data_IF_248930201643
#
_entry.id   IF_248930201643
#
_cell.length_a   1.000
_cell.length_b   1.000
_cell.length_c   1.000
_cell.angle_alpha   90.00
_cell.angle_beta   90.00
_cell.angle_gamma   90.00
#
_symmetry.space_group_name_H-M   'P 1'
#
loop_
_entity.id
_entity.type
_entity.pdbx_description
1 polymer ?
#
# COMPACT_ATOMS: atom_id res chain seq x y z
N UNK A 1 -25.66 -30.30 8.97
CA UNK A 1 -25.69 -30.21 7.80
C UNK A 1 -25.29 -28.86 6.95
N UNK A 2 -26.58 -27.64 8.26
CA UNK A 2 -26.12 -25.93 7.56
C UNK A 2 -24.52 -25.90 8.34
N UNK A 3 -24.07 -26.20 9.16
CA UNK A 3 -22.60 -25.55 9.62
C UNK A 3 -21.05 -26.49 8.48
N UNK A 4 -21.61 -27.51 8.46
CA UNK A 4 -20.99 -28.03 7.17
C UNK A 4 -20.75 -27.09 5.87
N UNK A 5 -21.57 -26.40 5.36
CA UNK A 5 -21.82 -25.82 4.08
C UNK A 5 -20.40 -24.18 4.61
N UNK A 6 -20.46 -23.99 5.74
CA UNK A 6 -19.64 -23.15 6.00
C UNK A 6 -18.21 -23.78 6.63
N UNK A 7 -18.35 -24.54 6.80
CA UNK A 7 -16.90 -24.91 6.47
C UNK A 7 -16.46 -25.38 5.29
N UNK A 8 -16.87 -25.89 4.59
CA UNK A 8 -16.61 -26.17 2.95
C UNK A 8 -16.40 -24.92 2.15
N UNK A 9 -17.35 -23.81 2.60
CA UNK A 9 -17.18 -22.29 2.34
C UNK A 9 -15.73 -21.90 2.34
N UNK A 10 -15.43 -21.90 3.96
CA UNK A 10 -14.40 -21.38 4.26
C UNK A 10 -13.29 -22.12 3.42
N UNK A 11 -12.69 -23.36 3.19
CA UNK A 11 -11.80 -23.97 2.24
C UNK A 11 -11.88 -23.65 0.88
N UNK A 12 -12.90 -23.31 0.40
CA UNK A 12 -12.97 -23.41 -1.31
C UNK A 12 -12.62 -21.60 -1.48
N UNK A 13 -12.63 -20.52 -0.29
CA UNK A 13 -12.11 -19.16 -0.50
C UNK A 13 -10.44 -19.00 -0.52
N UNK A 14 -9.69 -20.32 0.09
CA UNK A 14 -8.36 -20.24 -0.53
C UNK A 14 -7.95 -20.49 -1.99
N UNK A 15 -9.06 -21.03 -2.59
CA UNK A 15 -8.69 -21.67 -3.94
C UNK A 15 -9.16 -20.78 -4.78
N UNK A 16 -9.36 -19.53 -4.62
CA UNK A 16 -9.37 -18.31 -5.49
C UNK A 16 -8.85 -18.21 -6.43
N UNK A 17 -7.49 -18.27 -6.38
CA UNK A 17 -6.47 -18.79 -7.51
C UNK A 17 -6.79 -19.28 -8.47
N UNK A 18 -7.45 -20.55 -8.48
CA UNK A 18 -8.13 -21.89 -9.26
C UNK A 18 -8.78 -21.10 -10.10
N UNK A 19 -9.95 -20.48 -9.35
CA UNK A 19 -11.27 -20.33 -10.28
C UNK A 19 -12.28 -19.21 -9.53
N UNK A 20 -12.50 -18.10 -10.52
CA UNK A 20 -13.59 -17.16 -9.81
C UNK A 20 -14.13 -17.53 -9.32
N UNK A 21 -15.28 -18.75 -9.17
CA UNK A 21 -16.24 -19.26 -8.34
C UNK A 21 -15.56 -19.61 -7.25
N UNK A 22 -14.65 -20.11 -7.67
CA UNK A 22 -13.68 -20.07 -5.65
C UNK A 22 -13.35 -18.96 -4.85
N UNK A 23 -12.47 -17.70 -5.56
CA UNK A 23 -12.42 -16.39 -5.13
C UNK A 23 -13.92 -15.69 -4.33
N UNK A 24 -15.15 -16.24 -4.78
CA UNK A 24 -15.96 -15.47 -4.35
C UNK A 24 -16.87 -16.48 -2.87
N UNK A 25 -16.04 -17.41 -2.32
CA UNK A 25 -16.53 -17.92 -1.40
C UNK A 25 -14.90 -17.22 -0.39
N UNK A 26 -14.25 -16.47 -1.06
CA UNK A 26 -13.11 -15.55 0.43
C UNK A 26 -13.68 -14.15 0.82
N UNK A 27 -14.83 -13.72 -0.13
CA UNK A 27 -15.65 -12.65 0.57
C UNK A 27 -16.32 -12.09 1.99
N UNK A 28 -16.89 -13.76 2.74
CA UNK A 28 -17.58 -14.08 3.34
C UNK A 28 -17.16 -14.48 4.39
N UNK A 29 -15.58 -14.38 4.71
CA UNK A 29 -14.80 -14.78 6.38
C UNK A 29 -15.63 -14.12 7.09
N UNK A 30 -15.88 -12.58 7.62
CA UNK A 30 -16.55 -12.19 8.76
C UNK A 30 -17.90 -13.20 9.25
N UNK A 31 -18.68 -13.37 8.28
CA UNK A 31 -20.19 -13.87 8.46
C UNK A 31 -19.95 -15.34 8.43
N UNK A 32 -18.59 -16.14 7.67
CA UNK A 32 -17.92 -17.82 8.25
C UNK A 32 -17.92 -17.35 9.52
N UNK A 33 -17.25 -16.52 9.95
CA UNK A 33 -17.07 -16.75 11.52
C UNK A 33 -17.54 -16.30 12.87
N UNK A 34 -18.88 -15.68 12.19
CA UNK A 34 -19.69 -15.00 13.11
C UNK A 34 -20.67 -16.53 13.31
N UNK A 35 -21.35 -17.08 11.82
CA UNK A 35 -22.03 -18.49 11.84
C UNK A 35 -21.28 -19.18 12.62
N UNK A 36 -20.27 -19.83 12.47
CA UNK A 36 -19.88 -21.05 12.79
C UNK A 36 -19.19 -20.52 14.29
N UNK A 37 -19.03 -19.37 14.62
CA UNK A 37 -19.22 -19.36 16.51
C UNK A 37 -20.49 -19.67 17.04
N UNK A 38 -21.13 -19.16 16.37
CA UNK A 38 -22.75 -19.08 16.76
C UNK A 38 -23.00 -20.48 16.95
N UNK A 39 -23.01 -21.39 15.55
CA UNK A 39 -23.28 -22.50 15.74
C UNK A 39 -22.35 -23.89 16.72
N UNK A 40 -21.40 -23.31 16.55
CA UNK A 40 -20.11 -23.81 17.59
C UNK A 40 -20.75 -23.86 18.63
N UNK A 41 -21.38 -22.71 19.42
CA UNK A 41 -21.56 -22.30 21.47
C UNK A 41 -22.64 -22.90 20.99
N UNK A 42 -23.48 -22.70 20.47
CA UNK A 42 -25.14 -23.61 20.43
C UNK A 42 -25.18 -25.18 20.90
N UNK A 43 -24.07 -25.87 19.84
CA UNK A 43 -23.43 -27.13 20.15
C UNK A 43 -22.74 -27.65 21.51
N UNK A 44 -21.82 -26.65 21.39
CA UNK A 44 -21.23 -26.77 22.99
C UNK A 44 -22.58 -26.87 24.29
N UNK A 45 -23.51 -25.88 24.50
CA UNK A 45 -24.52 -25.61 25.51
C UNK A 45 -25.08 -27.02 24.84
N UNK A 46 -25.32 -27.84 23.92
CA UNK A 46 -26.51 -28.58 23.79
C UNK A 46 -25.64 -30.18 23.77
N UNK A 47 -24.32 -30.05 23.88
CA UNK A 47 -23.30 -30.96 25.06
C UNK A 47 -22.85 -31.92 24.03
N UNK A 48 -23.03 -31.37 22.45
CA UNK A 48 -22.20 -31.77 21.14
C UNK A 48 -20.83 -31.66 21.04
N UNK A 49 -20.13 -31.76 22.38
CA UNK A 49 -18.39 -30.91 22.10
C UNK A 49 -18.39 -31.74 20.27
N UNK A 50 -18.23 -32.50 20.16
CA UNK A 50 -17.25 -33.53 19.41
C UNK A 50 -17.73 -32.61 17.64
N UNK A 51 -18.78 -32.50 17.14
CA UNK A 51 -18.91 -31.26 16.51
C UNK A 51 -19.20 -29.66 16.53
N UNK A 52 -19.34 -29.48 17.69
CA UNK A 52 -18.89 -27.67 18.50
C UNK A 52 -17.55 -27.47 18.22
N UNK A 53 -16.89 -28.26 18.87
CA UNK A 53 -15.06 -27.93 18.37
C UNK A 53 -14.58 -27.99 17.10
N UNK A 54 -15.40 -29.01 16.21
CA UNK A 54 -15.33 -28.74 14.78
C UNK A 54 -15.52 -28.02 14.28
N UNK A 55 -16.25 -27.21 14.49
CA UNK A 55 -16.91 -26.14 13.47
C UNK A 55 -15.90 -24.27 14.23
N UNK A 56 -15.87 -24.85 15.69
CA UNK A 56 -15.21 -23.56 16.14
C UNK A 56 -13.64 -23.38 15.58
N UNK A 57 -12.91 -24.42 15.04
CA UNK A 57 -11.76 -25.15 14.54
C UNK A 57 -11.81 -24.01 13.25
N UNK A 58 -13.08 -24.46 12.33
CA UNK A 58 -13.13 -23.39 11.27
C UNK A 58 -13.61 -21.54 11.17
N UNK A 59 -14.63 -21.59 12.24
CA UNK A 59 -14.34 -20.24 12.99
C UNK A 59 -13.13 -19.45 12.97
N UNK A 60 -12.31 -20.72 13.83
CA UNK A 60 -10.56 -20.01 14.09
C UNK A 60 -9.77 -19.80 12.97
N UNK A 61 -10.00 -20.13 11.75
CA UNK A 61 -9.39 -20.32 10.74
C UNK A 61 -9.79 -18.92 9.89
N UNK A 62 -11.28 -18.56 10.15
CA UNK A 62 -11.74 -17.35 9.35
C UNK A 62 -11.08 -16.13 10.35
N UNK A 63 -11.22 -16.38 11.44
CA UNK A 63 -10.52 -15.21 12.64
C UNK A 63 -9.13 -15.04 12.02
N UNK A 64 -8.36 -15.92 11.73
CA UNK A 64 -6.88 -15.81 11.59
C UNK A 64 -6.93 -14.55 10.42
N UNK A 65 -7.86 -14.93 9.81
CA UNK A 65 -7.51 -13.72 8.43
C UNK A 65 -8.53 -12.25 8.65
N UNK A 66 -8.93 -12.30 9.67
CA UNK A 66 -9.74 -11.12 9.90
C UNK A 66 -9.47 -10.57 10.91
N UNK A 67 -8.74 -11.20 11.55
CA UNK A 67 -8.06 -10.17 12.81
C UNK A 67 -7.05 -9.41 12.66
N UNK A 68 -6.34 -9.51 11.58
CA UNK A 68 -5.08 -8.68 11.20
C UNK A 68 -5.49 -7.54 11.43
N UNK A 69 -6.49 -7.29 10.58
CA UNK A 69 -7.15 -5.69 10.11
C UNK A 69 -7.28 -4.84 11.50
N UNK A 70 -7.57 -5.53 12.75
CA UNK A 70 -7.36 -5.02 14.12
C UNK A 70 -6.19 -4.37 14.52
N UNK A 71 -5.15 -4.62 13.84
CA UNK A 71 -3.55 -4.63 14.36
C UNK A 71 -2.97 -3.53 13.56
N UNK A 72 -2.48 -2.54 13.98
CA UNK A 72 -0.92 -1.97 13.36
C UNK A 72 -1.31 -0.52 12.53
N UNK A 73 -2.48 -0.29 13.77
CA UNK A 73 -3.33 1.14 13.46
C UNK A 73 -2.07 2.20 14.05
N UNK A 74 -1.81 3.45 13.36
CA UNK A 74 -0.86 4.26 14.23
C UNK A 74 -1.64 5.44 14.40
N UNK A 75 -2.36 5.74 15.62
CA UNK A 75 -3.01 6.82 15.64
C UNK A 75 -2.80 7.88 16.47
N UNK A 76 -1.07 8.05 15.86
CA UNK A 76 -0.29 9.30 16.40
C UNK A 76 0.17 10.12 15.55
N UNK A 77 -0.14 11.36 15.69
CA UNK A 77 0.49 12.86 14.23
C UNK A 77 1.77 12.62 14.54
N UNK A 78 2.72 12.04 13.54
CA UNK A 78 4.04 12.61 13.82
C UNK A 78 4.43 14.10 14.14
N UNK A 79 5.16 14.58 14.88
CA UNK A 79 5.43 15.74 15.04
C UNK A 79 6.03 16.68 13.75
N UNK A 80 5.56 17.56 13.81
CA UNK A 80 5.60 18.75 12.37
C UNK A 80 4.93 17.94 11.18
N UNK A 81 3.74 17.02 10.84
CA UNK A 81 3.17 16.52 9.93
C UNK A 81 1.98 17.02 10.10
N UNK A 82 1.25 17.44 8.57
CA UNK A 82 0.06 17.89 8.42
C UNK A 82 -1.25 16.68 8.02
N UNK A 83 -2.28 16.59 8.72
CA UNK A 83 -3.36 15.92 8.16
C UNK A 83 -4.13 16.27 6.67
N UNK A 84 -3.50 15.21 5.73
CA UNK A 84 -5.10 15.42 4.18
C UNK A 84 -5.60 13.93 5.04
N UNK A 85 -6.86 14.24 3.93
CA UNK A 85 -7.79 13.57 3.94
C UNK A 85 -8.29 13.34 2.09
N UNK A 86 -8.20 11.83 2.10
CA UNK A 86 -8.92 11.42 0.89
C UNK A 86 -10.34 10.77 1.28
N UNK A 87 -11.34 10.96 0.11
CA UNK A 87 -12.24 10.12 0.21
C UNK A 87 -12.38 9.61 -1.40
N UNK A 88 -13.05 8.18 -1.04
CA UNK A 88 -13.19 7.16 -2.22
C UNK A 88 -15.00 6.98 -2.33
N UNK A 89 -15.38 7.37 -3.04
CA UNK A 89 -16.87 6.82 -3.50
C UNK A 89 -17.19 6.14 -4.29
N UNK A 90 -17.53 5.10 -4.57
CA UNK A 90 -18.67 4.80 -6.43
C UNK A 90 -19.94 5.21 -5.67
N UNK A 91 -20.30 6.28 -6.98
CA UNK A 91 -21.85 6.96 -6.54
C UNK A 91 -22.68 6.11 -7.36
N UNK A 92 -22.33 5.28 -7.87
CA UNK A 92 -23.36 4.03 -8.68
C UNK A 92 -23.99 5.36 -9.74
N UNK A 93 -24.29 4.79 -10.85
CA UNK A 93 -24.10 6.04 -12.26
C UNK A 93 -25.85 5.88 -12.19
N UNK A 94 -26.79 4.86 -11.34
CA UNK A 94 -27.87 5.54 -11.97
C UNK A 94 -28.64 5.48 -10.61
N UNK A 95 -28.14 5.02 -9.40
CA UNK A 95 -28.25 5.32 -7.75
C UNK A 95 -27.89 6.14 -7.40
N UNK A 96 -27.74 6.61 -6.04
CA UNK A 96 -27.06 7.83 -5.43
C UNK A 96 -28.32 9.24 -5.58
N UNK A 97 -27.56 9.86 -4.21
CA UNK A 97 -28.59 11.25 -4.67
C UNK A 97 -27.48 12.59 -4.00
N UNK A 98 -27.24 13.10 -5.38
CA UNK A 98 -26.50 14.40 -5.16
C UNK A 98 -26.21 15.18 -4.47
N UNK A 99 -27.70 15.84 -3.94
CA UNK A 99 -27.32 16.46 -2.38
C UNK A 99 -26.92 15.93 -1.43
N UNK A 100 -26.94 14.21 -0.94
CA UNK A 100 -26.37 13.67 0.18
C UNK A 100 -25.32 13.68 -0.40
N UNK A 101 -24.39 13.04 -1.48
CA UNK A 101 -23.30 13.38 -1.70
C UNK A 101 -22.49 14.65 -1.53
N UNK A 102 -23.38 15.64 -1.87
CA UNK A 102 -22.62 17.13 -1.73
C UNK A 102 -22.79 17.39 -0.12
N UNK A 103 -23.67 17.22 0.40
CA UNK A 103 -23.69 17.65 1.71
C UNK A 103 -22.59 16.82 2.63
N UNK A 104 -22.63 15.32 2.38
CA UNK A 104 -21.77 14.65 2.66
C UNK A 104 -19.57 15.06 2.76
N UNK A 105 -19.73 15.59 1.37
CA UNK A 105 -18.36 16.19 0.75
C UNK A 105 -17.76 17.83 1.41
N UNK A 106 -19.47 18.03 1.76
CA UNK A 106 -18.89 19.63 2.44
C UNK A 106 -19.01 19.47 3.62
N UNK A 107 -19.31 18.31 4.46
CA UNK A 107 -19.31 17.99 5.76
C UNK A 107 -17.91 17.65 6.28
N UNK A 108 -17.40 16.73 5.58
CA UNK A 108 -15.96 15.89 5.55
C UNK A 108 -14.88 16.37 5.06
N UNK A 109 -15.14 18.02 4.14
CA UNK A 109 -13.86 18.58 4.00
C UNK A 109 -12.95 18.49 3.59
N UNK A 110 -12.64 17.14 2.50
CA UNK A 110 -11.50 16.18 1.89
C UNK A 110 -10.39 17.24 1.08
N UNK A 111 -9.65 16.77 1.17
CA UNK A 111 -8.55 17.47 0.22
C UNK A 111 -8.45 16.76 -0.78
N UNK A 112 -8.61 15.34 -1.49
CA UNK A 112 -8.98 14.74 -2.42
C UNK A 112 -10.06 14.38 -2.73
N UNK A 113 -10.94 13.61 -3.05
CA UNK A 113 -11.82 13.37 -3.36
C UNK A 113 -11.65 11.95 -4.88
N UNK A 114 -12.35 10.93 -4.51
CA UNK A 114 -11.90 10.19 -5.92
C UNK A 114 -13.11 9.83 -5.88
N UNK A 115 -14.59 9.88 -6.98
CA UNK A 115 -15.86 9.23 -7.51
C UNK A 115 -15.86 7.98 -8.43
N UNK A 116 -15.95 6.85 -8.03
CA UNK A 116 -16.56 6.34 -9.21
C UNK A 116 -17.53 5.37 -9.30
N UNK A 117 -17.91 5.63 -11.48
CA UNK A 117 -19.68 5.39 -11.66
C UNK A 117 -20.28 7.00 -11.85
N UNK A 118 -19.28 7.77 -12.05
CA UNK A 118 -19.68 8.86 -12.71
C UNK A 118 -20.26 9.21 -14.02
N UNK A 119 -21.29 9.79 -14.41
CA UNK A 119 -21.24 9.81 -16.21
C UNK A 119 -21.81 11.84 -15.67
N UNK A 120 -22.24 11.88 -17.38
CA UNK A 120 -21.86 13.70 -17.34
C UNK A 120 -23.32 13.94 -16.21
N UNK A 121 -24.38 13.51 -16.07
CA UNK A 121 -25.62 13.65 -15.19
C UNK A 121 -24.73 14.17 -13.52
N UNK A 122 -24.01 13.31 -12.98
CA UNK A 122 -23.48 13.38 -12.07
C UNK A 122 -22.47 14.41 -11.95
N UNK A 123 -21.26 14.44 -12.93
CA UNK A 123 -20.79 15.70 -12.62
C UNK A 123 -21.25 17.53 -13.14
N UNK A 124 -22.38 17.47 -14.04
CA UNK A 124 -23.76 18.31 -13.86
C UNK A 124 -23.76 18.80 -12.33
N UNK A 125 -24.31 17.59 -11.41
CA UNK A 125 -25.34 17.74 -10.42
C UNK A 125 -23.73 17.84 -9.30
N UNK A 126 -23.11 17.86 -9.23
CA UNK A 126 -22.13 17.88 -8.18
C UNK A 126 -20.58 19.18 -9.48
N UNK A 127 -21.39 20.20 -10.11
CA UNK A 127 -20.53 21.09 -10.84
C UNK A 127 -19.61 21.98 -10.16
N UNK A 128 -20.56 22.07 -8.58
CA UNK A 128 -19.57 23.07 -7.57
C UNK A 128 -18.12 22.63 -7.78
N UNK A 129 -18.13 21.35 -7.31
CA UNK A 129 -16.94 21.05 -6.71
C UNK A 129 -15.86 21.37 -7.59
N UNK A 130 -16.06 21.52 -8.87
CA UNK A 130 -15.00 22.65 -9.71
C UNK A 130 -14.25 24.07 -9.19
N UNK A 131 -15.43 24.65 -8.03
CA UNK A 131 -14.85 25.65 -7.71
C UNK A 131 -14.26 25.57 -6.29
N UNK A 132 -14.51 24.40 -5.58
CA UNK A 132 -14.02 23.98 -4.23
C UNK A 132 -12.68 22.79 -4.33
N UNK A 133 -12.58 22.79 -5.26
CA UNK A 133 -11.47 21.92 -5.49
C UNK A 133 -11.08 22.02 -7.39
N UNK A 134 -10.66 22.69 -7.24
CA UNK A 134 -10.32 23.90 -9.02
C UNK A 134 -9.29 22.69 -9.61
N UNK A 135 -8.58 21.52 -8.93
CA UNK A 135 -7.76 20.55 -9.61
C UNK A 135 -8.38 19.64 -9.88
N UNK A 136 -8.63 19.31 -10.99
CA UNK A 136 -10.15 17.99 -11.26
C UNK A 136 -10.02 17.70 -12.65
N UNK A 137 -10.07 16.22 -12.88
CA UNK A 137 -9.99 15.46 -13.86
C UNK A 137 -10.82 14.38 -13.98
N UNK A 138 -11.48 14.00 -15.33
CA UNK A 138 -12.59 13.23 -15.27
C UNK A 138 -12.82 12.60 -16.37
N UNK A 139 -13.46 11.59 -16.07
CA UNK A 139 -13.76 10.77 -17.75
C UNK A 139 -14.87 9.95 -17.48
N UNK A 140 -16.19 10.54 -17.75
CA UNK A 140 -17.62 10.24 -17.17
C UNK A 140 -18.38 9.00 -18.27
N UNK A 141 -18.71 8.09 -17.73
CA UNK A 141 -19.71 7.18 -18.58
C UNK A 141 -20.53 6.48 -18.26
N UNK A 142 -21.61 6.17 -19.00
CA UNK A 142 -23.02 5.93 -18.51
C UNK A 142 -23.15 4.39 -18.25
N UNK A 143 -21.89 3.38 -18.49
CA UNK A 143 -21.46 2.08 -18.46
C UNK A 143 -21.01 1.42 -17.01
N UNK A 144 -21.25 2.66 -15.77
CA UNK A 144 -20.43 2.42 -14.52
C UNK A 144 -19.29 2.25 -14.63
N UNK A 145 -18.67 2.74 -15.17
CA UNK A 145 -16.95 2.82 -15.63
C UNK A 145 -16.46 4.35 -15.25
N UNK A 146 -17.24 4.84 -15.31
CA UNK A 146 -16.41 7.02 -15.30
C UNK A 146 -16.15 6.86 -13.91
N UNK A 147 -15.01 7.70 -13.86
CA UNK A 147 -13.93 7.89 -13.31
C UNK A 147 -14.01 9.32 -12.86
N UNK A 148 -13.72 9.91 -11.69
CA UNK A 148 -13.32 11.39 -11.39
C UNK A 148 -12.67 11.89 -10.22
N UNK A 149 -11.44 12.59 -9.72
CA UNK A 149 -10.85 12.79 -9.47
C UNK A 149 -11.00 14.68 -9.23
N UNK A 150 -10.79 15.02 -7.70
CA UNK A 150 -11.04 16.58 -7.40
C UNK A 150 -10.03 16.77 -6.34
N UNK A 151 -9.13 17.76 -6.33
CA UNK A 151 -7.86 17.88 -5.16
C UNK A 151 -8.22 19.79 -5.09
N UNK A 152 -8.11 20.02 -3.96
CA UNK A 152 -7.84 21.24 -3.61
C UNK A 152 -5.77 21.96 -3.84
N UNK A 153 -5.68 20.71 -3.34
CA UNK A 153 -4.14 20.75 -4.00
C UNK A 153 -3.88 20.66 -5.89
N UNK A 154 -2.99 21.36 -6.08
CA UNK A 154 -2.47 21.41 -7.41
C UNK A 154 -1.83 20.11 -7.78
N UNK A 155 -2.29 20.28 -9.17
CA UNK A 155 -1.74 18.40 -9.89
C UNK A 155 -0.28 19.17 -11.01
N UNK A 156 0.69 18.42 -10.41
CA UNK A 156 1.45 18.49 -11.20
C UNK A 156 1.64 17.72 -12.59
N UNK A 157 1.01 16.52 -12.52
CA UNK A 157 0.31 15.90 -13.85
C UNK A 157 -0.82 15.29 -13.41
N UNK A 158 -1.76 14.85 -14.49
CA UNK A 158 -2.70 14.69 -14.27
C UNK A 158 -3.61 13.75 -15.48
N UNK A 159 -3.48 12.78 -15.99
CA UNK A 159 -3.85 11.82 -17.10
C UNK A 159 -4.74 10.70 -16.74
N UNK A 160 -6.10 10.67 -17.77
CA UNK A 160 -6.40 9.39 -17.74
C UNK A 160 -5.69 8.24 -18.78
N UNK A 161 -5.71 6.69 -18.21
CA UNK A 161 -4.94 6.05 -18.54
C UNK A 161 -5.83 4.77 -18.73
N UNK A 162 -5.93 3.53 -19.99
CA UNK A 162 -6.43 2.54 -19.97
C UNK A 162 -5.42 1.21 -20.07
N UNK A 163 -5.43 0.88 -18.52
CA UNK A 163 -4.44 -0.07 -17.86
C UNK A 163 -4.47 -1.73 -18.53
N UNK A 164 -5.91 -2.02 -19.16
CA UNK A 164 -5.70 -3.01 -19.59
C UNK A 164 -7.46 -3.18 -20.45
N UNK A 165 -7.48 -4.42 -21.25
CA UNK A 165 -8.47 -4.80 -21.21
C UNK A 165 -9.85 -4.12 -22.19
N UNK A 166 -11.17 -4.23 -21.29
CA UNK A 166 -12.21 -3.54 -22.20
C UNK A 166 -12.31 -1.78 -22.86
N UNK A 167 -10.77 -1.10 -21.97
CA UNK A 167 -10.63 0.40 -21.92
C UNK A 167 -11.27 0.65 -21.00
N UNK A 168 -11.24 0.49 -19.86
CA UNK A 168 -12.09 0.76 -18.62
C UNK A 168 -10.65 1.88 -18.06
N UNK A 169 -11.46 3.31 -17.57
CA UNK A 169 -10.66 4.58 -17.24
C UNK A 169 -9.92 4.24 -16.16
N UNK A 170 -8.60 4.50 -15.76
CA UNK A 170 -8.57 4.66 -14.39
C UNK A 170 -7.37 6.05 -14.55
N UNK A 171 -7.15 6.74 -13.51
CA UNK A 171 -6.56 8.18 -13.60
C UNK A 171 -5.24 7.96 -12.32
N UNK A 172 -4.11 8.32 -13.72
CA UNK A 172 -3.07 9.01 -12.58
C UNK A 172 -3.09 10.63 -12.24
N UNK A 173 -2.46 10.86 -11.37
CA UNK A 173 -2.31 12.17 -10.88
C UNK A 173 -1.26 12.41 -9.90
N UNK A 174 -0.46 13.41 -9.89
CA UNK A 174 1.03 13.45 -9.16
C UNK A 174 0.30 14.99 -8.67
N UNK A 175 -0.28 14.70 -7.22
CA UNK A 175 -0.41 16.29 -6.19
C UNK A 175 0.28 16.49 -5.49
N UNK A 176 0.69 17.64 -5.63
CA UNK A 176 1.64 18.42 -4.79
C UNK A 176 1.45 18.97 -3.28
N UNK A 177 2.13 18.20 -2.91
CA UNK A 177 1.56 18.55 -0.63
C UNK A 177 2.56 19.52 -0.15
N UNK A 178 2.92 19.82 1.00
CA UNK A 178 3.54 20.66 1.42
C UNK A 178 4.47 20.04 2.28
N UNK A 179 5.05 18.64 2.05
CA UNK A 179 5.68 17.40 2.06
C UNK A 179 6.64 17.06 0.97
N UNK A 180 6.21 17.41 -0.68
CA UNK A 180 6.58 16.48 -1.51
C UNK A 180 5.10 16.30 -2.70
N UNK A 181 5.32 14.95 -3.63
CA UNK A 181 4.48 15.12 -4.61
C UNK A 181 4.47 13.95 -3.97
N UNK A 182 2.64 13.75 -3.95
CA UNK A 182 2.01 12.56 -3.74
C UNK A 182 1.34 12.08 -4.81
N UNK A 183 1.58 10.52 -5.42
CA UNK A 183 1.20 10.15 -6.55
C UNK A 183 0.12 9.22 -6.19
N UNK A 184 -0.66 9.48 -7.09
CA UNK A 184 -2.02 9.04 -7.08
C UNK A 184 -3.00 8.03 -8.16
N UNK A 185 -3.11 6.75 -7.78
CA UNK A 185 -3.73 6.04 -9.05
C UNK A 185 -5.33 5.60 -9.01
N UNK A 186 -6.22 6.05 -9.05
CA UNK A 186 -7.24 5.87 -9.02
C UNK A 186 -8.21 4.83 -10.27
N UNK A 187 -9.09 3.89 -9.79
CA UNK A 187 -9.53 2.77 -10.85
C UNK A 187 -10.33 1.72 -10.14
N UNK A 188 -11.04 1.66 -11.47
CA UNK A 188 -12.43 0.80 -10.88
C UNK A 188 -12.40 -0.79 -11.63
N UNK A 189 -11.62 -1.73 -11.38
CA UNK A 189 -11.93 -2.80 -12.41
C UNK A 189 -13.11 -3.45 -12.03
N UNK A 190 -13.30 -4.27 -13.08
CA UNK A 190 -14.65 -4.79 -12.99
C UNK A 190 -15.23 -6.18 -12.24
N UNK A 191 -16.61 -6.58 -12.13
CA UNK A 191 -16.93 -7.31 -10.91
C UNK A 191 -16.71 -8.23 -11.13
N UNK A 192 -16.70 -9.03 -9.67
CA UNK A 192 -16.64 -10.83 -10.38
C UNK A 192 -18.00 -11.58 -10.77
N UNK A 193 -18.82 -10.91 -12.37
CA UNK A 193 -20.35 -11.19 -12.66
C UNK A 193 -20.21 -12.77 -13.49
N UNK A 194 -18.83 -12.41 -13.90
CA UNK A 194 -18.80 -14.02 -14.92
C UNK A 194 -16.71 -14.29 -15.01
N UNK A 195 -17.03 -15.68 -15.36
CA UNK A 195 -15.57 -15.83 -15.52
C UNK A 195 -14.83 -14.83 -16.90
N UNK A 196 -15.38 -13.97 -17.48
CA UNK A 196 -15.05 -12.88 -18.69
C UNK A 196 -14.29 -11.90 -17.64
N UNK A 197 -15.48 -11.28 -16.81
CA UNK A 197 -15.02 -9.86 -16.12
C UNK A 197 -14.03 -10.53 -14.89
N UNK A 198 -13.82 -11.87 -14.56
CA UNK A 198 -13.13 -11.56 -12.83
C UNK A 198 -11.65 -11.89 -14.05
N UNK A 199 -11.39 -12.59 -15.09
CA UNK A 199 -10.10 -12.91 -16.36
C UNK A 199 -9.64 -11.02 -16.15
N UNK A 200 -10.30 -10.33 -16.78
CA UNK A 200 -10.29 -8.96 -17.24
C UNK A 200 -9.69 -8.10 -15.92
N UNK A 201 -10.17 -8.34 -15.02
CA UNK A 201 -10.41 -7.79 -13.65
C UNK A 201 -8.64 -7.89 -12.97
N UNK A 202 -8.76 -9.39 -12.74
CA UNK A 202 -7.54 -10.07 -12.31
C UNK A 202 -6.15 -9.58 -13.55
N UNK A 203 -6.49 -9.11 -14.56
CA UNK A 203 -5.08 -8.95 -15.43
C UNK A 203 -5.16 -7.54 -15.19
N UNK A 204 -5.75 -6.53 -15.07
CA UNK A 204 -5.70 -5.13 -14.92
C UNK A 204 -5.06 -5.07 -13.67
N UNK A 205 -5.41 -5.89 -12.40
CA UNK A 205 -4.50 -5.71 -11.14
C UNK A 205 -3.27 -6.35 -11.50
N UNK A 206 -3.11 -7.33 -12.16
CA UNK A 206 -1.79 -7.95 -12.38
C UNK A 206 -0.60 -6.75 -13.34
N UNK A 207 -1.21 -6.07 -14.16
CA UNK A 207 -0.69 -4.83 -14.47
C UNK A 207 -0.38 -3.45 -13.52
N UNK A 208 -1.20 -3.03 -12.21
CA UNK A 208 -0.99 -1.73 -11.44
C UNK A 208 0.35 -1.61 -10.86
N UNK A 209 1.16 -2.70 -10.63
CA UNK A 209 2.37 -2.56 -9.95
C UNK A 209 3.30 -1.92 -11.32
N UNK A 210 2.74 -1.61 -12.69
CA UNK A 210 3.89 -0.73 -13.69
C UNK A 210 3.59 0.87 -13.65
N UNK A 211 2.16 1.15 -12.74
CA UNK A 211 1.99 2.14 -12.48
C UNK A 211 1.75 3.08 -10.90
N UNK A 212 2.23 2.30 -9.84
CA UNK A 212 2.95 2.28 -8.50
C UNK A 212 4.01 2.06 -8.24
N UNK A 213 4.62 3.41 -7.70
CA UNK A 213 5.84 3.49 -7.52
C UNK A 213 5.81 2.92 -5.80
N UNK A 214 6.04 2.70 -4.77
CA UNK A 214 6.11 2.03 -3.52
C UNK A 214 7.00 2.95 -2.69
N UNK A 215 8.36 3.66 -2.91
CA UNK A 215 9.24 3.98 -3.04
C UNK A 215 9.51 5.92 -2.87
N UNK A 216 7.65 5.92 -2.88
CA UNK A 216 7.56 7.44 -3.33
C UNK A 216 6.01 7.38 -2.48
N UNK A 217 5.41 8.50 -1.87
CA UNK A 217 4.13 8.64 -1.52
C UNK A 217 2.75 8.66 -2.46
N UNK A 218 2.81 7.30 -2.20
CA UNK A 218 1.42 6.95 -3.43
C UNK A 218 0.28 6.09 -2.78
N UNK A 219 -0.94 6.93 -2.90
CA UNK A 219 -2.18 6.53 -3.16
C UNK A 219 -2.27 5.82 -4.14
N UNK A 220 -3.52 4.39 -3.72
CA UNK A 220 -4.14 3.97 -4.40
C UNK A 220 -5.44 3.57 -4.36
N UNK A 221 -6.45 4.34 -5.04
CA UNK A 221 -7.80 3.95 -4.21
C UNK A 221 -8.90 3.43 -5.59
N UNK A 222 -9.64 2.73 -4.97
CA UNK A 222 -10.67 2.42 -6.13
C UNK A 222 -11.90 1.22 -5.40
N UNK A 223 -12.84 0.98 -5.99
CA UNK A 223 -13.10 -0.55 -5.97
C UNK A 223 -12.74 -1.51 -6.61
N UNK A 224 -12.22 -2.25 -5.68
CA UNK A 224 -11.34 -3.46 -6.52
C UNK A 224 -11.99 -4.29 -6.42
N UNK A 225 -13.42 -4.32 -6.50
CA UNK A 225 -14.37 -5.48 -6.68
C UNK A 225 -13.88 -6.59 -5.94
N UNK A 226 -13.18 -7.12 -4.76
CA UNK A 226 -12.33 -7.94 -4.38
C UNK A 226 -12.44 -7.44 -2.53
N UNK A 227 -12.53 -8.33 -1.84
CA UNK A 227 -12.18 -8.36 -0.24
C UNK A 227 -10.60 -8.58 0.12
N UNK A 228 -10.19 -7.64 1.06
CA UNK A 228 -8.70 -8.25 1.87
C UNK A 228 -8.00 -9.59 1.69
N UNK A 229 -9.38 -10.42 1.81
CA UNK A 229 -8.88 -11.91 1.79
C UNK A 229 -9.05 -12.74 0.18
N UNK A 230 -9.36 -11.99 -0.87
CA UNK A 230 -9.06 -12.47 -2.05
C UNK A 230 -7.34 -12.65 -2.02
N UNK A 231 -7.10 -13.82 -3.30
CA UNK A 231 -6.17 -14.26 -3.42
C UNK A 231 -5.42 -12.73 -4.35
N UNK A 232 -6.16 -12.35 -5.31
CA UNK A 232 -5.50 -11.50 -5.98
C UNK A 232 -5.25 -10.12 -5.32
N UNK A 233 -5.97 -9.70 -3.84
CA UNK A 233 -5.79 -8.72 -3.32
C UNK A 233 -4.23 -8.58 -2.51
N UNK A 234 -4.13 -10.00 -2.14
CA UNK A 234 -3.03 -10.29 -1.80
C UNK A 234 -2.20 -10.23 -2.42
N UNK A 235 -2.04 -10.84 -3.87
CA UNK A 235 -1.34 -10.89 -4.65
C UNK A 235 -0.81 -9.30 -5.01
N UNK A 236 -1.42 -8.55 -4.85
CA UNK A 236 -1.43 -7.06 -5.76
C UNK A 236 -0.86 -6.22 -4.43
N UNK A 237 -0.61 -6.41 -3.18
CA UNK A 237 -0.28 -5.83 -2.18
C UNK A 237 0.76 -6.23 -1.62
N UNK A 238 1.79 -7.52 -2.26
CA UNK A 238 2.71 -7.85 -2.32
C UNK A 238 3.78 -7.62 -3.37
N UNK A 239 3.11 -7.30 -4.66
CA UNK A 239 3.84 -7.25 -5.88
C UNK A 239 4.25 -5.03 -5.87
N UNK A 240 2.93 -4.47 -5.15
CA UNK A 240 3.37 -3.57 -5.26
C UNK A 240 3.94 -2.79 -3.99
N UNK A 241 4.33 -3.67 -3.06
CA UNK A 241 4.54 -3.39 -2.10
C UNK A 241 4.01 -2.11 -1.06
N UNK A 242 2.38 -2.32 -1.49
CA UNK A 242 1.40 -1.05 -0.78
C UNK A 242 0.80 -1.71 0.38
N UNK A 243 0.11 -1.15 0.85
CA UNK A 243 -0.10 -1.33 2.25
C UNK A 243 -1.82 -0.93 1.88
N UNK A 244 -2.16 -1.85 2.61
CA UNK A 244 -4.59 -1.57 3.20
C UNK A 244 -4.50 -0.63 4.47
N UNK A 245 -4.90 0.60 3.80
CA UNK A 245 -5.42 1.25 4.86
C UNK A 245 -6.39 1.32 6.21
N UNK A 246 -6.92 -0.18 5.66
CA UNK A 246 -7.81 -1.10 6.82
C UNK A 246 -6.83 -1.47 8.00
N UNK A 247 -5.45 -1.97 7.77
CA UNK A 247 -4.78 -2.47 8.99
C UNK A 247 -5.03 -1.42 9.90
N UNK A 248 -5.35 -1.87 11.20
CA UNK A 248 -5.45 -1.40 12.55
C UNK A 248 -6.92 -0.63 12.85
N UNK A 249 -7.77 -0.61 12.12
CA UNK A 249 -8.76 0.01 11.90
C UNK A 249 -10.28 -0.27 11.98
N UNK A 250 -9.83 -2.28 11.97
CA UNK A 250 -10.77 -3.13 11.39
C UNK A 250 -11.68 -3.27 10.44
N UNK A 251 -12.82 -4.08 10.55
CA UNK A 251 -13.44 -4.75 9.35
C UNK A 251 -14.33 -3.27 9.17
N UNK A 252 -13.95 -2.63 8.00
CA UNK A 252 -15.32 -1.56 7.54
C UNK A 252 -15.75 -1.81 6.16
N UNK A 253 -16.82 -2.82 5.96
CA UNK A 253 -17.59 -2.88 4.91
C UNK A 253 -17.98 -2.23 4.29
N UNK A 254 -18.27 -1.39 2.87
CA UNK A 254 -18.60 -0.49 1.90
C UNK A 254 -19.80 -0.93 1.17
N UNK A 255 -19.82 -2.23 1.03
CA UNK A 255 -21.01 -2.99 0.19
C UNK A 255 -21.67 -4.12 0.87
N UNK A 256 -23.18 -4.33 0.19
CA UNK A 256 -24.28 -3.72 0.15
C UNK A 256 -24.86 -2.27 0.78
N UNK A 257 -24.79 -1.47 0.79
CA UNK A 257 -25.60 -0.55 1.76
C UNK A 257 -27.04 -0.65 2.05
N UNK A 258 -27.47 -1.50 1.55
CA UNK A 258 -28.85 -2.10 1.42
C UNK A 258 -29.34 -3.22 2.41
N UNK A 259 -27.80 -3.92 2.44
CA UNK A 259 -27.93 -5.72 4.22
C UNK A 259 -27.10 -5.69 4.52
N UNK A 260 -27.02 -5.20 5.76
CA UNK A 260 -25.79 -4.65 7.17
C UNK A 260 -25.15 -6.43 7.27
N UNK A 261 -26.15 -7.84 6.59
CA UNK A 261 -25.39 -8.98 7.34
C UNK A 261 -24.77 -9.46 5.80
N UNK A 262 -24.51 -8.91 4.94
CA UNK A 262 -24.20 -8.98 3.38
C UNK A 262 -22.95 -8.27 3.39
N UNK A 263 -22.30 -7.39 3.90
CA UNK A 263 -21.97 -6.31 4.20
C UNK A 263 -20.19 -6.84 4.05
N UNK A 264 -19.12 -6.17 2.94
CA UNK A 264 -17.61 -6.48 2.47
C UNK A 264 -17.75 -5.42 2.14
N UNK A 265 -16.04 -5.32 2.21
CA UNK A 265 -15.20 -4.25 2.31
C UNK A 265 -14.91 -4.27 0.88
N UNK A 266 -15.00 -3.54 -0.61
CA UNK A 266 -15.07 -3.79 -1.42
C UNK A 266 -13.58 -2.45 -2.19
N UNK A 267 -14.34 -1.20 -1.21
CA UNK A 267 -13.47 0.21 -1.16
C UNK A 267 -12.33 0.21 -0.92
N UNK A 268 -11.35 0.16 -1.50
CA UNK A 268 -9.85 0.40 -0.75
C UNK A 268 -9.23 1.44 -1.25
N UNK A 269 -8.52 1.47 -0.15
CA UNK A 269 -7.12 3.09 0.20
C UNK A 269 -6.50 2.03 0.19
N UNK A 270 -5.42 2.29 -0.71
CA UNK A 270 -4.12 1.52 -0.22
C UNK A 270 -2.88 2.59 -0.35
N UNK A 271 -1.68 2.03 0.41
CA UNK A 271 -0.76 3.32 0.27
C UNK A 271 0.60 2.45 0.50
N UNK A 272 1.68 3.77 0.16
CA UNK A 272 3.03 3.20 0.32
C UNK A 272 3.70 3.33 1.49
N UNK A 273 4.82 2.77 1.98
CA UNK A 273 5.50 2.94 3.53
C UNK A 273 5.06 3.68 3.98
N UNK A 274 5.57 5.31 3.27
CA UNK A 274 6.09 6.55 3.42
C UNK A 274 4.65 7.28 4.42
N UNK A 275 3.67 7.09 3.64
CA UNK A 275 2.15 7.35 3.99
C UNK A 275 1.99 6.77 5.33
N UNK A 276 1.74 7.24 6.66
CA UNK A 276 0.67 6.98 8.07
C UNK A 276 -0.68 7.19 7.78
N UNK A 277 -1.47 6.12 8.01
CA UNK A 277 -2.79 6.15 8.05
C UNK A 277 -2.55 6.75 9.78
N UNK A 278 -3.78 7.60 9.83
CA UNK A 278 -4.13 8.36 11.31
C UNK A 278 -5.52 7.58 11.53
N UNK A 279 -6.57 7.35 10.29
CA UNK A 279 -8.11 6.86 10.72
C UNK A 279 -7.81 6.40 9.51
N UNK A 280 -8.86 5.77 9.35
CA UNK A 280 -9.69 5.26 8.46
C UNK A 280 -11.24 5.27 9.08
N UNK A 281 -11.79 5.63 8.01
CA UNK A 281 -13.99 5.48 8.58
C UNK A 281 -14.78 4.93 7.30
N UNK A 282 -16.23 4.53 7.73
CA UNK A 282 -17.10 4.65 6.39
C UNK A 282 -17.82 5.67 6.69
N UNK A 283 -18.28 6.35 5.31
CA UNK A 283 -19.50 7.74 5.80
C UNK A 283 -20.71 6.99 5.62
N UNK A 284 -21.55 8.21 5.48
CA UNK A 284 -22.82 8.03 5.74
C UNK A 284 -23.50 7.19 4.38
N UNK A 285 -24.74 6.48 4.37
CA UNK A 285 -25.76 6.06 3.43
C UNK A 285 -26.25 7.46 2.56
N UNK A 286 -25.14 7.44 1.53
CA UNK A 286 -25.69 8.62 0.62
C UNK A 286 -26.37 8.62 -0.69
N UNK A 287 -27.20 7.11 -0.48
CA UNK A 287 -28.38 6.32 -1.41
C UNK A 287 -27.39 5.72 -2.73
N UNK A 288 -26.36 5.77 -2.79
CA UNK A 288 -24.51 4.24 -3.61
C UNK A 288 -25.47 3.22 -3.15
N UNK A 289 -25.56 2.37 -3.69
CA UNK A 289 -25.01 1.21 -3.23
C UNK A 289 -23.88 0.50 -2.22
N UNK A 290 -23.00 1.78 -2.46
CA UNK A 290 -21.64 1.85 -2.05
C UNK A 290 -21.67 2.81 -0.30
N UNK A 291 -21.15 2.80 0.58
CA UNK A 291 -20.93 3.77 1.42
C UNK A 291 -19.29 4.53 1.02
N UNK A 292 -19.31 5.89 1.66
CA UNK A 292 -17.81 6.15 0.96
C UNK A 292 -16.79 5.89 2.19
N UNK A 293 -15.39 5.55 1.69
CA UNK A 293 -14.42 5.25 2.64
C UNK A 293 -13.83 6.72 2.56
N UNK A 294 -13.24 6.99 4.12
CA UNK A 294 -12.81 8.33 4.79
C UNK A 294 -11.24 8.10 5.09
N UNK A 295 -10.34 8.54 4.55
CA UNK A 295 -9.11 8.31 5.27
C UNK A 295 -8.27 9.59 5.78
N UNK A 296 -7.99 9.76 6.59
CA UNK A 296 -6.93 10.05 7.51
C UNK A 296 -5.83 10.36 7.42
N UNK A 297 -4.75 10.60 6.80
CA UNK A 297 -3.48 10.33 6.81
C UNK A 297 -2.28 11.46 6.62
N UNK A 298 -1.19 11.68 6.73
CA UNK A 298 -0.21 12.30 6.99
C UNK A 298 1.14 11.28 5.82
N UNK A 299 1.61 12.15 5.20
CA UNK A 299 3.22 11.93 4.91
C UNK A 299 4.05 12.55 5.31
N UNK A 300 4.59 11.91 6.90
CA UNK A 300 5.98 12.40 7.54
C UNK A 300 7.25 13.54 6.41
N UNK A 301 7.63 14.48 6.95
CA UNK A 301 9.02 14.67 6.54
C UNK A 301 9.82 13.27 6.09
N UNK A 302 10.45 13.15 4.58
CA UNK A 302 11.32 11.91 4.86
C UNK A 302 12.35 12.42 5.73
N UNK A 303 12.13 12.11 7.26
CA UNK A 303 13.76 12.27 7.70
C UNK A 303 14.79 12.05 6.95
N UNK A 304 15.91 13.48 7.87
CA UNK A 304 17.22 13.06 6.86
C UNK A 304 17.88 11.58 6.88
N UNK A 305 17.20 10.59 7.46
CA UNK A 305 17.73 9.64 8.08
C UNK A 305 17.18 8.14 6.48
N UNK A 306 16.41 8.92 5.73
CA UNK A 306 16.23 8.33 4.20
C UNK A 306 17.20 8.68 3.08
N UNK A 307 17.60 9.62 3.03
CA UNK A 307 18.45 9.89 2.03
C UNK A 307 20.15 9.30 2.22
N UNK A 308 20.62 7.54 2.50
CA UNK A 308 21.33 7.07 3.28
C UNK A 308 22.32 7.27 2.41
N UNK A 309 22.85 7.53 1.16
CA UNK A 309 23.57 8.48 0.52
C UNK A 309 24.10 9.54 0.71
N UNK A 310 23.81 10.26 2.09
CA UNK A 310 24.86 11.41 2.45
C UNK A 310 25.47 11.15 3.63
N UNK A 311 25.82 9.59 3.40
CA UNK A 311 27.00 9.29 4.40
C UNK A 311 27.97 8.74 3.36
N UNK A 312 27.77 8.75 2.36
CA UNK A 312 28.62 8.18 1.29
C UNK A 312 28.92 9.65 0.86
N UNK A 313 30.75 10.01 0.68
CA UNK A 313 31.32 11.25 0.31
C UNK A 313 31.66 11.38 -0.89
N UNK A 314 31.52 10.04 -1.44
CA UNK A 314 32.00 10.37 -3.26
C UNK A 314 31.21 10.07 -4.10
N UNK A 315 31.57 10.25 -5.18
CA UNK A 315 30.90 10.23 -6.41
C UNK A 315 29.99 8.67 -7.06
N UNK A 316 29.83 8.35 -6.49
CA UNK A 316 29.30 7.01 -6.92
C UNK A 316 28.92 6.90 -8.40
N UNK A 317 28.27 8.16 -9.37
CA UNK A 317 27.54 7.91 -10.00
C UNK A 317 28.68 7.74 -11.61
N UNK A 318 30.27 8.29 -11.19
CA UNK A 318 31.27 7.90 -11.55
C UNK A 318 31.88 6.42 -11.90
N UNK A 319 30.64 5.57 -11.31
CA UNK A 319 31.16 4.11 -11.30
C UNK A 319 30.18 3.14 -12.30
N UNK A 320 30.98 2.11 -13.10
CA UNK A 320 29.83 1.45 -13.79
C UNK A 320 29.26 0.28 -13.09
N UNK A 321 28.66 -0.41 -13.92
CA UNK A 321 27.68 -2.01 -12.88
C UNK A 321 28.80 -2.90 -12.21
N UNK A 322 30.26 -2.70 -12.45
CA UNK A 322 30.83 -3.48 -11.81
C UNK A 322 31.91 -2.92 -10.72
N UNK A 323 31.52 -1.56 -10.60
CA UNK A 323 32.07 -0.35 -9.52
C UNK A 323 33.47 -0.08 -9.79
N UNK A 324 33.55 0.14 -10.79
CA UNK A 324 34.90 0.81 -11.64
C UNK A 324 35.00 2.25 -12.36
N UNK A 325 35.95 2.98 -12.30
CA UNK A 325 35.51 4.10 -13.22
C UNK A 325 37.05 4.14 -13.78
N UNK A 326 36.75 4.84 -15.09
CA UNK A 326 38.30 5.20 -15.89
C UNK A 326 37.42 5.17 -17.24
N UNK A 327 38.20 5.01 -18.01
CA UNK A 327 38.18 4.59 -19.75
C UNK A 327 38.45 3.33 -19.47
N UNK A 328 37.58 2.93 -20.75
CA UNK A 328 37.85 1.41 -20.75
C UNK A 328 38.95 0.81 -20.65
N UNK A 329 40.42 1.30 -21.17
CA UNK A 329 41.34 0.63 -21.67
C UNK A 329 42.28 1.11 -19.86
N UNK A 330 41.68 1.54 -18.49
CA UNK A 330 42.29 1.45 -17.19
C UNK A 330 41.04 2.56 -16.11
N UNK A 331 40.58 0.97 -16.17
CA UNK A 331 39.49 1.32 -15.24
C UNK A 331 39.79 0.76 -13.65
N UNK A 332 39.50 1.73 -12.60
CA UNK A 332 40.15 1.02 -11.60
C UNK A 332 38.67 1.07 -10.63
N UNK A 333 38.59 0.45 -9.36
CA UNK A 333 38.02 0.63 -8.06
C UNK A 333 38.40 1.34 -7.79
N UNK A 334 37.51 2.08 -6.44
CA UNK A 334 37.24 2.93 -5.61
C UNK A 334 36.95 2.01 -3.89
N UNK A 335 38.90 2.43 -3.30
CA UNK A 335 38.47 1.89 -2.05
C UNK A 335 37.98 2.75 -1.56
N UNK A 336 37.26 2.62 -0.25
CA UNK A 336 36.45 3.25 0.87
C UNK A 336 36.77 3.13 2.16
N UNK A 337 36.69 4.29 3.26
CA UNK A 337 36.90 3.69 4.62
C UNK A 337 35.27 4.08 5.30
N UNK A 338 35.27 3.66 6.34
CA UNK A 338 34.39 4.00 7.50
C UNK A 338 34.80 3.30 8.80
N UNK A 339 34.52 3.96 9.78
CA UNK A 339 34.05 3.19 11.11
C UNK A 339 33.50 2.85 11.89
N UNK A 340 33.70 1.59 12.42
CA UNK A 340 32.35 1.20 13.24
C UNK A 340 33.32 1.25 14.78
N UNK A 341 32.22 0.58 15.75
CA UNK A 341 32.79 0.11 17.37
C UNK A 341 33.61 -1.36 17.70
N UNK A 342 34.53 -1.03 18.44
CA UNK A 342 35.88 -2.12 18.19
C UNK A 342 35.19 -3.30 19.00
N UNK A 343 34.52 -4.05 18.48
CA UNK A 343 33.78 -5.61 18.75
C UNK A 343 33.41 -6.41 17.62
N UNK A 344 33.46 -7.61 18.58
CA UNK A 344 33.30 -8.89 17.10
C UNK A 344 31.75 -9.04 16.29
N UNK A 345 30.85 -8.21 17.34
CA UNK A 345 28.97 -8.34 17.18
C UNK A 345 28.97 -7.07 15.88
N UNK A 346 29.98 -6.41 15.80
CA UNK A 346 29.84 -5.42 15.00
C UNK A 346 30.43 -6.05 13.64
N UNK A 347 31.86 -6.37 13.69
CA UNK A 347 33.06 -6.82 12.61
C UNK A 347 32.43 -7.76 11.89
N UNK A 348 31.59 -8.96 12.43
CA UNK A 348 30.41 -9.55 12.32
C UNK A 348 29.29 -9.47 11.20
N UNK A 349 28.86 -8.39 11.43
CA UNK A 349 27.74 -7.95 11.11
C UNK A 349 28.03 -7.48 9.56
N UNK A 350 29.26 -5.80 9.63
CA UNK A 350 30.12 -6.02 8.79
C UNK A 350 30.23 -6.74 7.62
N UNK A 351 31.33 -7.80 8.06
CA UNK A 351 31.30 -8.69 7.09
C UNK A 351 30.35 -9.64 6.18
N UNK A 352 29.38 -9.82 6.93
CA UNK A 352 28.43 -9.84 6.39
C UNK A 352 27.87 -9.00 4.90
N UNK A 353 28.16 -7.67 5.41
CA UNK A 353 27.13 -7.01 4.26
C UNK A 353 27.96 -6.15 3.13
N UNK A 354 29.63 -6.73 3.95
CA UNK A 354 30.59 -6.04 2.08
C UNK A 354 31.70 -7.42 2.77
N UNK A 355 31.72 -8.06 1.67
CA UNK A 355 32.73 -9.55 1.66
C UNK A 355 33.99 -8.88 1.61
N UNK A 356 34.14 -7.59 0.93
CA UNK A 356 35.68 -6.91 0.80
C UNK A 356 36.34 -6.39 1.98
N UNK A 357 35.72 -6.33 2.94
CA UNK A 357 36.12 -5.42 4.13
C UNK A 357 37.20 -5.72 4.47
N UNK A 358 38.30 -5.01 5.08
CA UNK A 358 39.19 -5.72 5.81
C UNK A 358 39.20 -4.51 7.19
N UNK A 359 39.31 -5.39 8.58
CA UNK A 359 39.48 -4.25 9.66
C UNK A 359 40.57 -4.14 10.01
N UNK A 360 41.12 -3.00 10.45
CA UNK A 360 42.49 -2.45 10.94
C UNK A 360 41.97 -1.53 12.30
N UNK A 361 42.35 -2.62 13.10
CA UNK A 361 41.66 -1.62 15.06
C UNK A 361 42.60 -1.07 15.13
N UNK A 362 42.99 0.31 16.07
CA UNK A 362 44.06 0.93 16.18
C UNK A 362 44.35 1.63 15.24
N UNK A 363 44.30 1.50 13.92
CA UNK A 363 44.56 2.31 12.87
C UNK A 363 43.56 3.69 12.92
N UNK A 364 43.56 5.02 12.35
CA UNK A 364 42.96 6.17 12.44
C UNK A 364 42.46 6.17 11.41
N UNK A 365 43.02 5.73 10.09
CA UNK A 365 42.95 6.33 8.64
C UNK A 365 42.73 7.26 8.32
N UNK A 366 41.99 8.16 7.41
CA UNK A 366 42.16 9.68 6.73
C UNK A 366 40.44 9.83 7.74
N UNK A 367 39.52 9.30 7.81
CA UNK A 367 38.33 8.98 8.56
C UNK A 367 38.31 9.47 10.08
N UNK A 368 39.71 9.11 10.70
CA UNK A 368 39.39 9.39 12.14
C UNK A 368 39.27 8.82 13.22
N UNK A 369 39.29 7.56 13.29
CA UNK A 369 38.67 6.49 13.98
C UNK A 369 39.44 6.61 15.08
N UNK A 370 38.58 6.81 16.00
CA UNK A 370 39.15 7.77 17.54
C UNK A 370 38.86 5.72 18.55
N UNK A 371 39.23 6.67 19.38
CA UNK A 371 39.88 5.25 20.73
C UNK A 371 38.07 4.52 20.92
N UNK A 372 38.39 3.12 20.79
CA UNK A 372 37.35 2.19 20.68
C UNK A 372 36.76 1.94 19.49
N UNK A 373 36.87 2.64 18.79
CA UNK A 373 36.47 2.04 16.66
C UNK A 373 37.37 1.90 16.42
N UNK A 374 36.96 0.86 15.19
CA UNK A 374 37.98 -0.41 14.38
C UNK A 374 37.70 0.86 12.66
N UNK A 375 39.06 0.94 12.70
CA UNK A 375 38.61 1.20 10.99
C UNK A 375 38.68 0.12 10.09
N UNK A 376 37.46 0.26 8.99
CA UNK A 376 37.16 -0.47 7.81
C UNK A 376 37.62 0.01 6.49
N UNK A 377 38.19 -0.78 5.73
CA UNK A 377 38.04 -0.48 4.22
C UNK A 377 38.10 -1.11 3.27
N UNK A 378 37.02 -1.16 2.68
CA UNK A 378 36.42 -2.01 1.68
C UNK A 378 36.39 -1.33 -0.20
N UNK A 379 35.95 -2.40 -0.54
CA UNK A 379 35.97 -2.16 -2.17
C UNK A 379 34.83 -2.27 -2.89
N UNK A 380 34.83 -0.73 -3.72
CA UNK A 380 33.36 -1.20 -5.03
C UNK A 380 33.50 -2.28 -5.88
N UNK A 381 35.01 -2.86 -5.83
CA UNK A 381 34.69 -4.22 -7.16
C UNK A 381 33.84 -5.19 -6.96
N UNK A 382 32.61 -5.02 -6.95
CA UNK A 382 31.42 -6.38 -6.44
C UNK A 382 30.61 -5.83 -7.40
N UNK A 383 29.53 -6.80 -8.04
CA UNK A 383 28.37 -6.47 -8.71
C UNK A 383 27.44 -5.68 -7.80
N UNK A 384 27.26 -6.19 -6.76
CA UNK A 384 26.06 -5.53 -6.02
C UNK A 384 27.07 -4.05 -5.03
N UNK A 385 27.77 -3.40 -5.11
CA UNK A 385 28.66 -2.64 -4.67
C UNK A 385 27.70 -1.15 -3.76
N UNK A 386 26.68 -1.14 -4.93
CA UNK A 386 25.77 0.07 -4.34
C UNK A 386 24.56 -0.08 -3.03
N UNK A 387 24.38 -1.71 -3.07
CA UNK A 387 23.64 -2.18 -2.20
C UNK A 387 24.39 -2.58 -1.37
N UNK A 388 25.71 -2.80 -1.06
CA UNK A 388 26.62 -2.53 0.06
C UNK A 388 27.32 -1.30 0.30
N UNK A 389 27.13 -0.52 -0.31
CA UNK A 389 27.33 1.18 0.21
C UNK A 389 25.95 1.77 1.16
N UNK A 390 25.03 1.14 0.04
CA UNK A 390 23.79 1.85 1.11
C UNK A 390 23.50 1.01 2.26
N UNK A 391 23.47 -0.36 2.61
CA UNK A 391 23.26 -1.54 3.89
C UNK A 391 24.71 -0.85 4.87
N UNK A 392 25.38 -0.44 4.57
CA UNK A 392 26.60 -0.16 5.26
C UNK A 392 26.00 1.79 5.94
N UNK A 393 25.73 2.54 5.02
CA UNK A 393 25.32 3.35 5.11
C UNK A 393 23.79 3.74 6.32
N UNK A 394 23.18 2.54 6.33
CA UNK A 394 21.93 2.52 7.41
C UNK A 394 22.38 1.83 8.37
N UNK A 395 23.44 1.98 8.77
CA UNK A 395 24.38 1.40 10.33
C UNK A 395 24.18 2.49 11.26
N UNK A 396 23.09 2.86 12.20
CA UNK A 396 23.55 3.81 13.23
C UNK A 396 25.06 4.08 13.56
N UNK A 397 25.24 3.37 13.64
CA UNK A 397 27.22 3.90 14.13
C UNK A 397 28.24 4.14 13.03
N UNK A 398 27.35 3.89 11.61
CA UNK A 398 28.49 4.55 10.65
C UNK A 398 28.50 5.65 10.47
N UNK A 399 28.87 6.27 10.55
CA UNK A 399 28.98 8.06 10.87
C UNK A 399 29.08 8.71 9.34
N UNK A 400 29.85 7.99 8.32
CA UNK A 400 30.06 8.48 7.25
C UNK A 400 31.33 7.33 6.52
N UNK A 401 31.08 7.58 5.00
CA UNK A 401 32.19 6.39 4.46
C UNK A 401 32.59 7.70 3.59
N UNK A 402 33.65 7.19 3.54
CA UNK A 402 34.78 8.04 2.19
C UNK A 402 35.54 7.42 1.71
N UNK A 403 36.31 8.47 0.50
CA UNK A 403 36.72 7.43 -0.30
C UNK A 403 38.01 7.02 0.45
N UNK A 404 38.78 6.57 0.18
CA UNK A 404 39.99 5.95 0.44
C UNK A 404 41.43 6.29 -0.40
N UNK A 405 42.19 6.77 -0.27
CA UNK A 405 43.34 7.20 -1.28
C UNK A 405 44.23 6.78 -0.58
N UNK A 406 45.34 5.22 -1.61
CA UNK A 406 45.81 5.33 -1.11
C UNK A 406 47.88 6.05 -1.50
N UNK A 407 48.41 6.72 -1.13
CA UNK A 407 49.75 7.58 -1.24
C UNK A 407 50.51 6.69 -2.13
#
# INVERSE_FOLDING_TARGET
MAGAIFCAATLLGFAGRLSWILDLFSHFRVQYLVVLTVFGVVLLLAGRRKTAFFLLGFAFINLTQVIPLYFGGQNMLPAGSSTLRAVLLNVNTRLGDAAKVSEFIRETNPDIIVLEETNSKWLSDLAWLRTSYPHSLAEPRDDNFGIAIFSRLPFVESRVINILGPGLPSILAVVKTEKGDLHILATHPLPPVSSEYSMWRNEQLAQLPKYVNATQPTLLLGDLNLTPWSYHFRKLLQETGLRDSSQGYGVQPSWPNNNQFLRIPLDHVLHSPDIVVLRRTIGPDVKSDHFPVIVDFTIPEKSAALNTWHKVEFDVSLLDKDGLRGSSDSKVAVSYEFCIPDNDACRAEIKAIDQTVQFMPGSHGRIGAGKGECLCIGSTHQENFQDVLRALAEKSYVARIIECHFE
#
